data_IF_537785492181
#
_entry.id   IF_537785492181
#
_cell.length_a   1.000
_cell.length_b   1.000
_cell.length_c   1.000
_cell.angle_alpha   90.00
_cell.angle_beta   90.00
_cell.angle_gamma   90.00
#
_symmetry.space_group_name_H-M   'P 1'
#
loop_
_entity.id
_entity.type
_entity.pdbx_description
1 polymer ?
#
# COMPACT_ATOMS: atom_id res chain seq x y z
N UNK A 1 -35.01 -11.42 24.56
CA UNK A 1 -33.65 -10.40 25.25
C UNK A 1 -33.98 -8.90 24.62
N UNK A 2 -34.09 -7.53 25.73
CA UNK A 2 -34.21 -6.60 25.16
C UNK A 2 -33.08 -5.98 24.52
N UNK A 3 -33.35 -5.76 23.25
CA UNK A 3 -32.14 -5.15 22.24
C UNK A 3 -31.93 -4.23 21.99
N UNK A 4 -31.57 -3.14 22.05
CA UNK A 4 -31.30 -1.67 22.24
C UNK A 4 -31.55 -1.05 20.69
N UNK A 5 -31.86 -0.03 21.07
CA UNK A 5 -32.20 0.81 19.84
C UNK A 5 -31.07 0.56 18.74
N UNK A 6 -29.89 1.46 19.02
CA UNK A 6 -29.06 1.02 18.48
C UNK A 6 -28.50 -0.29 17.69
N UNK A 7 -28.93 -1.06 18.40
CA UNK A 7 -28.09 -2.53 18.00
C UNK A 7 -29.29 -3.27 16.69
N UNK A 8 -30.17 -2.52 17.11
CA UNK A 8 -31.89 -3.22 16.22
C UNK A 8 -31.02 -2.12 14.57
N UNK A 9 -30.98 -0.71 14.84
CA UNK A 9 -30.32 0.10 13.84
C UNK A 9 -29.37 -0.76 13.37
N UNK A 10 -28.46 -1.02 13.61
CA UNK A 10 -27.06 -1.49 12.86
C UNK A 10 -27.07 -3.11 12.47
N UNK A 11 -28.17 -3.72 13.27
CA UNK A 11 -28.55 -5.20 13.05
C UNK A 11 -29.67 -4.89 11.17
N UNK A 12 -30.17 -3.83 11.52
CA UNK A 12 -31.50 -3.21 9.97
C UNK A 12 -30.48 -3.11 8.98
N UNK A 13 -29.74 -2.38 9.05
CA UNK A 13 -28.45 -1.80 7.74
C UNK A 13 -27.43 -3.04 7.67
N UNK A 14 -27.12 -4.10 8.70
CA UNK A 14 -26.79 -5.36 7.70
C UNK A 14 -27.28 -6.54 7.56
N UNK A 15 -28.72 -6.38 7.54
CA UNK A 15 -29.83 -7.53 7.11
C UNK A 15 -29.46 -6.71 5.47
N UNK A 16 -29.24 -5.34 5.19
CA UNK A 16 -29.68 -4.77 3.74
C UNK A 16 -28.50 -5.39 3.06
N UNK A 17 -27.73 -5.01 3.32
CA UNK A 17 -26.12 -5.05 2.99
C UNK A 17 -26.24 -6.87 3.01
N UNK A 18 -26.13 -7.95 3.60
CA UNK A 18 -26.00 -9.32 3.65
C UNK A 18 -27.26 -9.78 2.44
N UNK A 19 -28.06 -8.88 2.29
CA UNK A 19 -29.81 -9.29 1.01
C UNK A 19 -29.12 -9.09 -0.26
N UNK A 20 -28.60 -7.84 -0.45
CA UNK A 20 -27.97 -7.43 -1.97
C UNK A 20 -26.44 -7.94 -2.16
N UNK A 21 -25.93 -8.99 -1.12
CA UNK A 21 -24.71 -9.36 -1.77
C UNK A 21 -24.84 -10.62 -2.05
N UNK A 22 -26.12 -11.28 -1.03
CA UNK A 22 -26.70 -12.91 -1.74
C UNK A 22 -27.53 -12.66 -2.77
N UNK A 23 -28.38 -10.95 -3.20
CA UNK A 23 -28.61 -11.24 -4.90
C UNK A 23 -27.99 -11.06 -5.87
N UNK A 24 -26.40 -10.70 -5.71
CA UNK A 24 -25.97 -10.36 -6.49
C UNK A 24 -25.23 -11.91 -6.94
N UNK A 25 -25.26 -12.51 -5.92
CA UNK A 25 -24.75 -14.39 -6.27
C UNK A 25 -26.29 -15.45 -6.73
N UNK A 26 -27.37 -14.51 -6.20
CA UNK A 26 -28.76 -15.32 -6.63
C UNK A 26 -29.92 -14.44 -7.18
N UNK A 27 -30.17 -14.38 -8.92
CA UNK A 27 -31.06 -13.75 -8.52
C UNK A 27 -32.51 -13.27 -8.57
N UNK A 28 -33.06 -14.40 -7.55
CA UNK A 28 -34.89 -14.57 -7.95
C UNK A 28 -35.21 -14.51 -6.27
N UNK A 29 -34.67 -14.97 -5.11
CA UNK A 29 -34.92 -15.20 -3.40
C UNK A 29 -34.92 -13.59 -3.09
N UNK A 30 -33.47 -13.00 -2.84
CA UNK A 30 -33.13 -12.20 -1.95
C UNK A 30 -33.87 -10.67 -2.79
N UNK A 31 -34.89 -10.61 -3.61
CA UNK A 31 -35.47 -9.48 -3.72
C UNK A 31 -36.62 -8.82 -2.96
N UNK A 32 -36.64 -7.60 -2.50
CA UNK A 32 -37.47 -6.89 -1.57
C UNK A 32 -38.70 -7.91 -1.41
N UNK A 33 -39.44 -7.98 -2.63
CA UNK A 33 -40.89 -8.63 -2.48
C UNK A 33 -40.50 -10.03 -1.97
N UNK A 34 -39.76 -11.02 -2.42
CA UNK A 34 -39.38 -12.33 -1.87
C UNK A 34 -39.09 -12.33 -0.25
N UNK A 35 -38.25 -11.44 -0.21
CA UNK A 35 -37.26 -11.17 1.06
C UNK A 35 -38.21 -11.04 2.55
N UNK A 36 -38.99 -10.10 2.53
CA UNK A 36 -39.94 -9.72 3.25
C UNK A 36 -41.07 -10.51 3.37
N UNK A 37 -41.66 -11.84 1.87
CA UNK A 37 -42.34 -11.97 1.97
C UNK A 37 -43.38 -12.91 3.29
N UNK A 38 -44.29 -13.02 3.52
CA UNK A 38 -44.74 -13.37 4.96
C UNK A 38 -43.86 -12.65 6.30
N UNK A 39 -43.58 -11.91 6.12
CA UNK A 39 -42.67 -11.61 7.41
C UNK A 39 -43.26 -9.75 7.53
N UNK A 40 -43.07 -9.24 6.74
CA UNK A 40 -43.21 -7.41 6.61
C UNK A 40 -43.66 -7.32 5.44
N UNK A 41 -43.72 -5.70 5.36
CA UNK A 41 -44.42 -4.94 3.88
C UNK A 41 -42.77 -4.66 3.35
N UNK A 42 -43.01 -4.14 2.16
CA UNK A 42 -41.39 -3.51 1.62
C UNK A 42 -41.16 -2.14 1.98
N UNK A 43 -42.03 -1.79 2.56
CA UNK A 43 -41.84 -0.15 3.31
C UNK A 43 -41.02 -0.28 4.23
N UNK A 44 -41.45 -1.19 4.69
CA UNK A 44 -40.93 -1.90 6.62
C UNK A 44 -39.62 -2.26 6.35
N UNK A 45 -39.26 -3.49 5.02
CA UNK A 45 -38.22 -3.96 4.91
C UNK A 45 -37.00 -2.44 4.84
N UNK A 46 -37.41 -1.93 3.90
CA UNK A 46 -36.62 -0.39 3.15
C UNK A 46 -36.28 0.33 4.66
N UNK A 47 -37.34 0.60 5.19
CA UNK A 47 -36.94 1.60 6.63
C UNK A 47 -35.85 1.05 7.29
N UNK A 48 -36.36 -0.44 7.68
CA UNK A 48 -35.46 -1.39 8.55
C UNK A 48 -33.83 -1.08 7.70
N UNK A 49 -33.51 -2.15 6.76
CA UNK A 49 -32.67 -1.52 5.81
C UNK A 49 -31.61 0.13 5.74
N UNK A 50 -32.41 0.93 5.78
CA UNK A 50 -32.15 1.88 5.90
C UNK A 50 -31.56 2.63 7.64
N UNK A 51 -31.93 1.61 8.28
CA UNK A 51 -31.62 1.77 9.84
C UNK A 51 -32.63 2.61 10.57
N UNK A 52 -33.91 2.22 10.34
CA UNK A 52 -34.88 2.46 10.74
C UNK A 52 -35.45 1.63 11.77
N UNK A 53 -36.39 1.77 12.70
CA UNK A 53 -36.81 0.76 13.30
C UNK A 53 -37.98 -0.10 13.25
N UNK A 54 -38.49 -1.20 13.58
CA UNK A 54 -39.55 -2.44 13.63
C UNK A 54 -40.18 -2.14 14.80
N UNK A 55 -41.21 -2.06 14.87
CA UNK A 55 -42.29 -2.36 16.13
C UNK A 55 -41.82 -3.71 16.73
N UNK A 56 -41.16 -4.65 16.15
CA UNK A 56 -41.44 -6.11 16.82
C UNK A 56 -40.23 -6.52 16.37
N UNK A 57 -38.98 -6.94 17.20
CA UNK A 57 -37.79 -7.84 17.36
C UNK A 57 -38.01 -9.06 16.08
N UNK A 58 -39.03 -9.56 16.20
CA UNK A 58 -39.29 -10.95 15.79
C UNK A 58 -39.19 -10.55 13.96
N UNK A 59 -39.56 -9.53 13.76
CA UNK A 59 -38.97 -9.34 12.11
C UNK A 59 -37.85 -9.26 11.55
N UNK A 60 -37.01 -9.21 12.77
CA UNK A 60 -35.47 -9.02 12.58
C UNK A 60 -35.05 -10.70 12.86
N UNK A 61 -35.69 -11.29 13.50
CA UNK A 61 -35.17 -12.37 13.78
C UNK A 61 -35.66 -13.23 12.35
N UNK A 62 -36.55 -13.59 11.93
CA UNK A 62 -37.21 -14.20 10.62
C UNK A 62 -36.51 -13.29 9.38
N UNK A 63 -36.20 -12.05 9.09
CA UNK A 63 -35.35 -11.68 7.75
C UNK A 63 -33.68 -12.51 7.79
N UNK A 64 -33.45 -12.11 9.95
CA UNK A 64 -32.13 -13.34 9.68
C UNK A 64 -31.99 -14.07 9.54
N UNK A 65 -32.92 -14.83 9.70
CA UNK A 65 -33.11 -17.06 9.75
C UNK A 65 -33.07 -16.97 8.17
N UNK A 66 -33.89 -16.01 7.27
CA UNK A 66 -33.77 -16.10 5.80
C UNK A 66 -32.11 -15.71 5.32
N UNK A 67 -31.28 -15.39 6.23
CA UNK A 67 -29.78 -14.90 6.01
C UNK A 67 -28.72 -15.84 6.43
N UNK A 68 -29.42 -17.03 7.96
CA UNK A 68 -28.83 -18.00 8.15
C UNK A 68 -28.21 -17.24 9.57
N UNK A 69 -28.52 -16.37 9.41
CA UNK A 69 -27.84 -15.26 11.41
C UNK A 69 -28.63 -15.83 11.62
N UNK A 70 -28.08 -15.41 13.35
CA UNK A 70 -28.69 -15.55 14.69
C UNK A 70 -28.58 -13.54 15.17
N UNK A 71 -29.97 -13.61 15.53
CA UNK A 71 -30.32 -12.06 16.41
C UNK A 71 -29.76 -12.39 17.99
N UNK A 72 -28.87 -10.89 18.24
CA UNK A 72 -28.63 -11.25 19.49
C UNK A 72 -27.74 -9.72 20.21
N UNK A 73 -27.48 -9.64 21.56
CA UNK A 73 -26.91 -9.06 22.21
C UNK A 73 -26.67 -9.43 23.42
N UNK A 74 -25.10 -8.90 23.31
CA UNK A 74 -24.33 -9.45 24.36
C UNK A 74 -23.26 -8.44 25.24
N UNK A 75 -23.79 -7.84 26.39
CA UNK A 75 -23.40 -5.94 26.57
C UNK A 75 -21.95 -6.74 27.08
N UNK A 76 -21.42 -7.54 27.90
CA UNK A 76 -20.33 -7.82 28.12
C UNK A 76 -19.01 -8.86 26.84
N UNK A 77 -19.66 -8.99 26.15
CA UNK A 77 -18.48 -9.15 24.76
C UNK A 77 -18.65 -7.88 24.14
N UNK A 78 -19.63 -6.72 24.08
CA UNK A 78 -19.72 -5.22 23.65
C UNK A 78 -18.65 -4.82 23.96
N UNK A 79 -18.00 -4.45 25.49
CA UNK A 79 -17.41 -3.71 26.51
C UNK A 79 -16.14 -4.40 26.03
N UNK A 80 -16.30 -6.01 25.99
CA UNK A 80 -14.40 -6.25 25.28
C UNK A 80 -14.01 -5.89 23.85
N UNK A 81 -14.94 -5.81 22.78
CA UNK A 81 -15.02 -5.74 21.45
C UNK A 81 -14.71 -3.90 21.77
N UNK A 82 -15.54 -3.21 22.28
CA UNK A 82 -15.27 -1.41 22.47
C UNK A 82 -13.48 -1.40 22.52
N UNK A 83 -12.76 -2.24 24.03
CA UNK A 83 -11.42 -2.05 24.04
C UNK A 83 -10.28 -2.63 23.34
N UNK A 84 -11.08 -4.04 22.65
CA UNK A 84 -10.33 -4.07 21.54
C UNK A 84 -10.21 -3.18 20.36
N UNK A 85 -11.23 -2.62 19.53
CA UNK A 85 -10.81 -1.85 18.88
C UNK A 85 -10.05 -0.28 19.10
N UNK A 86 -10.19 0.38 20.33
CA UNK A 86 -9.00 1.11 20.74
C UNK A 86 -7.75 0.76 20.68
N UNK A 87 -7.27 -0.40 21.03
CA UNK A 87 -6.13 -1.01 21.04
C UNK A 87 -5.50 -1.31 19.39
N UNK A 88 -6.29 -2.04 18.88
CA UNK A 88 -6.49 -2.44 17.07
C UNK A 88 -5.88 -0.49 16.43
N UNK A 89 -7.03 0.08 16.44
CA UNK A 89 -6.77 1.69 15.97
C UNK A 89 -5.70 2.04 16.46
N UNK A 90 -5.25 2.09 17.42
CA UNK A 90 -3.85 2.50 18.31
C UNK A 90 -2.98 2.14 17.48
N UNK A 91 -2.96 0.74 17.43
CA UNK A 91 -1.39 -0.31 16.83
C UNK A 91 -1.44 -0.25 15.46
N UNK A 92 -2.96 0.34 15.05
CA UNK A 92 -1.98 0.47 13.41
C UNK A 92 -1.47 1.66 12.72
N UNK A 93 -1.93 2.96 14.01
CA UNK A 93 -1.79 4.12 14.20
C UNK A 93 -0.01 4.31 14.17
N UNK A 94 0.69 3.44 14.82
CA UNK A 94 1.74 3.18 15.65
C UNK A 94 2.52 2.41 15.20
N UNK A 95 1.93 1.67 14.05
CA UNK A 95 2.86 0.33 13.04
C UNK A 95 3.09 -0.66 13.85
N UNK A 96 2.20 -1.21 15.63
CA UNK A 96 2.85 -2.19 16.37
C UNK A 96 2.08 -3.43 15.78
N UNK A 97 2.59 -3.95 15.05
CA UNK A 97 2.07 -5.52 14.36
C UNK A 97 1.94 -6.40 15.37
N UNK A 98 2.71 -6.32 16.30
CA UNK A 98 2.80 -7.67 17.14
C UNK A 98 1.79 -7.37 17.39
N UNK A 99 1.27 -6.47 18.39
CA UNK A 99 0.60 -6.09 19.86
C UNK A 99 -0.85 -6.27 18.83
N UNK A 100 -0.69 -5.74 17.76
CA UNK A 100 -1.89 -5.63 16.25
C UNK A 100 -2.42 -7.45 16.29
N UNK A 101 -1.62 -8.03 15.92
CA UNK A 101 -1.87 -9.32 16.08
C UNK A 101 -2.31 -10.02 16.82
N UNK A 102 -2.12 -9.68 17.94
CA UNK A 102 -2.15 -10.53 19.69
C UNK A 102 -3.80 -9.90 19.24
N UNK A 103 -3.56 -8.58 19.59
CA UNK A 103 -5.00 -7.83 19.81
C UNK A 103 -6.31 -8.91 19.05
N UNK A 104 -6.10 -8.75 17.18
CA UNK A 104 -6.69 -9.65 16.11
C UNK A 104 -6.92 -11.35 16.63
N UNK A 105 -5.98 -11.71 17.28
CA UNK A 105 -6.19 -13.33 17.74
C UNK A 105 -6.81 -13.21 18.97
N UNK A 106 -7.07 -12.80 19.90
CA UNK A 106 -7.68 -12.48 21.21
C UNK A 106 -8.95 -11.91 20.54
N UNK A 107 -9.31 -11.27 19.97
CA UNK A 107 -10.77 -11.05 19.43
C UNK A 107 -11.30 -12.24 18.57
N UNK A 108 -10.41 -12.51 17.69
CA UNK A 108 -11.19 -14.15 16.70
C UNK A 108 -11.85 -14.98 17.66
N UNK A 109 -10.41 -15.25 18.86
CA UNK A 109 -11.39 -16.12 19.76
C UNK A 109 -12.19 -15.70 20.73
N UNK A 110 -12.04 -14.78 21.21
CA UNK A 110 -13.06 -13.75 21.47
C UNK A 110 -14.84 -14.31 20.84
N UNK A 111 -14.76 -13.97 19.73
CA UNK A 111 -16.10 -14.32 18.90
C UNK A 111 -16.24 -15.14 18.35
N UNK A 112 -15.50 -16.50 18.30
CA UNK A 112 -15.71 -17.55 17.57
C UNK A 112 -16.97 -18.32 17.88
N UNK A 113 -17.71 -18.29 19.11
CA UNK A 113 -18.90 -18.77 19.49
C UNK A 113 -19.71 -17.79 18.91
N UNK A 114 -19.45 -16.43 18.70
CA UNK A 114 -20.64 -15.97 17.96
C UNK A 114 -20.70 -15.57 16.86
N UNK A 115 -19.79 -16.15 16.29
CA UNK A 115 -19.45 -15.86 14.69
C UNK A 115 -21.56 -15.89 13.63
N UNK A 116 -21.69 -16.34 14.59
CA UNK A 116 -22.93 -16.61 13.87
C UNK A 116 -23.92 -15.52 14.47
N UNK A 117 -23.87 -14.33 14.27
CA UNK A 117 -24.82 -13.45 15.11
C UNK A 117 -24.52 -12.74 14.24
N UNK A 118 -25.29 -11.80 12.95
CA UNK A 118 -25.23 -11.19 12.21
C UNK A 118 -24.03 -9.74 13.23
N UNK A 119 -24.46 -9.35 13.72
CA UNK A 119 -23.32 -7.97 14.37
C UNK A 119 -22.15 -8.49 14.65
N UNK A 120 -21.78 -9.10 15.63
CA UNK A 120 -20.55 -9.97 16.29
C UNK A 120 -19.77 -10.94 15.18
N UNK A 121 -20.78 -11.74 14.15
CA UNK A 121 -20.02 -11.81 12.99
C UNK A 121 -19.48 -10.97 12.16
N UNK A 122 -19.30 -9.79 12.70
CA UNK A 122 -18.59 -9.06 11.34
C UNK A 122 -17.64 -8.65 12.06
N UNK A 123 -17.27 -8.36 13.18
CA UNK A 123 -16.04 -7.95 13.96
C UNK A 123 -15.44 -8.96 14.24
N UNK A 124 -15.99 -10.30 13.86
CA UNK A 124 -15.04 -11.90 13.61
C UNK A 124 -14.12 -11.79 12.31
N UNK A 125 -14.89 -11.55 10.99
CA UNK A 125 -14.54 -11.53 10.21
C UNK A 125 -13.37 -10.20 9.82
N UNK A 126 -13.71 -9.11 10.46
CA UNK A 126 -13.19 -7.83 10.14
C UNK A 126 -11.48 -7.81 10.77
N UNK A 127 -11.44 -8.79 11.97
CA UNK A 127 -10.17 -8.94 12.98
C UNK A 127 -9.63 -10.06 12.40
N UNK A 128 -10.13 -11.04 11.51
CA UNK A 128 -9.36 -12.42 10.89
C UNK A 128 -8.97 -11.60 9.24
N UNK A 129 -9.54 -10.82 8.87
CA UNK A 129 -8.83 -10.14 7.36
C UNK A 129 -8.06 -8.96 7.47
N UNK A 130 -8.04 -8.52 9.01
CA UNK A 130 -6.56 -7.69 9.11
C UNK A 130 -5.69 -8.48 9.49
N UNK A 131 -6.17 -9.43 10.40
CA UNK A 131 -5.08 -10.84 10.63
C UNK A 131 -3.94 -11.07 9.58
N UNK A 132 -4.85 -11.52 8.67
CA UNK A 132 -4.14 -11.97 7.41
C UNK A 132 -3.57 -11.17 6.44
N UNK A 133 -3.99 -9.79 6.34
CA UNK A 133 -3.47 -8.83 6.07
C UNK A 133 -1.98 -8.81 6.16
N UNK A 134 -2.12 -7.97 8.04
CA UNK A 134 -0.70 -7.59 8.51
C UNK A 134 0.10 -8.43 9.08
N UNK A 135 0.04 -10.23 8.59
CA UNK A 135 0.52 -11.15 9.08
C UNK A 135 1.57 -11.56 7.58
N UNK A 136 0.32 -12.17 6.65
CA UNK A 136 0.68 -12.83 5.28
C UNK A 136 0.62 -12.01 4.32
N UNK A 137 -0.04 -10.68 4.76
CA UNK A 137 -0.42 -9.74 3.51
C UNK A 137 -1.40 -10.50 2.38
N UNK A 138 -1.93 -11.33 3.30
CA UNK A 138 -3.82 -11.93 2.38
C UNK A 138 -4.34 -10.71 2.38
N UNK A 139 -4.91 -10.66 0.89
CA UNK A 139 -5.85 -9.53 0.10
C UNK A 139 -7.43 -10.01 0.30
N UNK A 140 -8.05 -9.14 0.75
CA UNK A 140 -9.84 -9.76 0.89
C UNK A 140 -10.18 -9.60 -0.33
N UNK A 141 -11.19 -10.60 -0.49
CA UNK A 141 -12.00 -11.12 -1.82
C UNK A 141 -12.93 -9.93 -1.96
N UNK A 142 -13.78 -10.63 -3.43
CA UNK A 142 -14.64 -9.52 -3.97
C UNK A 142 -16.25 -9.64 -2.81
N UNK A 143 -16.05 -10.63 -1.67
CA UNK A 143 -17.67 -10.84 -1.34
C UNK A 143 -17.02 -9.97 -0.06
N UNK A 144 -15.97 -9.62 0.48
CA UNK A 144 -15.64 -8.70 1.87
C UNK A 144 -15.71 -7.65 1.33
N UNK A 145 -14.99 -7.53 -0.13
CA UNK A 145 -14.87 -5.71 -0.62
C UNK A 145 -16.49 -5.32 -0.76
N UNK A 146 -17.20 -6.22 -1.32
CA UNK A 146 -18.99 -5.49 -1.44
C UNK A 146 -19.84 -5.41 -0.02
N UNK A 147 -19.88 -5.94 0.97
CA UNK A 147 -19.66 -5.62 2.37
C UNK A 147 -19.13 -5.02 3.07
N UNK A 148 -17.36 -4.66 2.97
CA UNK A 148 -16.91 -3.23 3.61
C UNK A 148 -17.29 -2.05 2.83
N UNK A 149 -17.49 -1.77 1.48
CA UNK A 149 -17.95 -0.72 0.89
C UNK A 149 -19.66 -0.72 1.34
N UNK A 150 -20.28 -1.22 1.99
CA UNK A 150 -21.68 -1.16 2.12
C UNK A 150 -21.45 -1.08 3.46
N UNK A 151 -20.49 -1.50 4.33
CA UNK A 151 -20.22 -1.04 5.77
C UNK A 151 -20.08 0.44 6.00
N UNK A 152 -19.15 0.52 4.70
CA UNK A 152 -18.25 1.98 5.05
C UNK A 152 -19.71 3.22 4.34
N UNK A 153 -20.29 3.14 3.46
CA UNK A 153 -20.61 3.79 2.80
C UNK A 153 -22.70 4.02 3.53
N UNK A 154 -22.85 3.50 4.74
CA UNK A 154 -24.21 3.29 5.44
C UNK A 154 -23.51 3.28 6.86
N UNK A 155 -22.30 3.94 7.39
CA UNK A 155 -21.64 4.21 8.46
C UNK A 155 -22.63 3.28 9.83
N UNK A 156 -22.18 1.92 9.02
CA UNK A 156 -22.46 0.91 10.28
C UNK A 156 -22.00 0.76 11.44
N UNK A 157 -20.57 0.77 11.80
CA UNK A 157 -19.63 0.79 12.55
C UNK A 157 -18.75 1.92 12.64
N UNK A 158 -17.78 2.33 13.72
CA UNK A 158 -16.95 3.61 14.01
C UNK A 158 -15.33 2.50 13.56
N UNK A 159 -15.49 1.62 12.68
CA UNK A 159 -14.20 0.94 12.38
C UNK A 159 -13.70 1.63 10.44
N UNK A 160 -14.48 2.53 10.48
CA UNK A 160 -14.38 3.33 8.80
C UNK A 160 -12.80 3.01 8.59
N UNK A 161 -12.16 3.37 9.09
CA UNK A 161 -10.54 3.36 8.51
C UNK A 161 -10.02 2.56 8.63
N UNK A 162 -9.97 1.34 9.31
CA UNK A 162 -9.94 0.02 9.29
C UNK A 162 -10.53 -0.22 8.04
N UNK A 163 -11.46 -0.61 7.34
CA UNK A 163 -12.05 -0.89 6.25
C UNK A 163 -11.64 -0.05 5.09
N UNK A 164 -11.15 1.23 4.80
CA UNK A 164 -10.62 1.90 4.14
C UNK A 164 -8.96 1.51 4.00
N UNK A 165 -8.57 0.93 5.33
CA UNK A 165 -6.74 0.29 5.06
C UNK A 165 -7.02 -1.18 4.44
N UNK A 166 -8.14 -1.79 4.06
CA UNK A 166 -8.24 -3.11 3.67
C UNK A 166 -8.70 -3.13 2.36
N UNK A 167 -9.72 -1.80 2.20
CA UNK A 167 -10.13 -2.13 0.54
C UNK A 167 -9.17 -1.41 -0.06
N UNK A 168 -8.51 -0.19 0.04
CA UNK A 168 -7.66 0.02 -0.43
C UNK A 168 -6.32 -0.90 -0.79
N UNK A 169 -5.79 -1.54 0.19
CA UNK A 169 -5.15 -2.52 0.03
C UNK A 169 -4.96 -3.40 -1.17
N UNK A 170 -6.66 -3.40 -1.15
CA UNK A 170 -6.83 -4.39 -2.39
C UNK A 170 -7.42 -4.14 -3.52
N UNK A 171 -7.97 -2.45 -3.81
CA UNK A 171 -8.23 -2.18 -5.13
C UNK A 171 -7.41 -1.39 -5.71
N UNK A 172 -5.94 -0.89 -4.85
CA UNK A 172 -4.90 -0.26 -5.84
C UNK A 172 -4.40 -0.74 -6.96
N UNK A 173 -4.26 -2.13 -6.61
CA UNK A 173 -3.81 -3.32 -7.54
C UNK A 173 -4.44 -3.23 -8.89
N UNK A 174 -5.74 -2.72 -9.23
CA UNK A 174 -6.53 -2.43 -9.95
C UNK A 174 -5.97 -1.69 -10.78
N UNK A 175 -5.58 -0.10 -10.02
CA UNK A 175 -4.92 0.68 -10.41
C UNK A 175 -3.59 1.32 -11.24
N UNK A 176 -2.67 0.23 -10.71
CA UNK A 176 -1.23 0.13 -11.20
C UNK A 176 -0.99 1.00 -12.69
N UNK A 177 -2.24 0.84 -13.54
CA UNK A 177 -1.60 1.32 -14.66
C UNK A 177 -3.19 2.69 -15.26
N UNK A 178 -3.68 2.64 -14.44
CA UNK A 178 -4.59 3.51 -14.57
C UNK A 178 -4.84 4.65 -13.77
N UNK A 179 -4.01 6.08 -13.60
CA UNK A 179 -4.23 7.23 -12.85
C UNK A 179 -5.46 7.40 -12.84
N UNK A 180 -6.21 7.77 -13.39
CA UNK A 180 -7.74 8.23 -13.48
C UNK A 180 -8.46 7.22 -12.67
N UNK A 181 -8.39 6.17 -12.51
CA UNK A 181 -8.61 4.83 -11.36
C UNK A 181 -8.11 4.94 -9.77
N UNK A 182 -7.12 4.98 -9.93
CA UNK A 182 -6.45 5.83 -8.78
C UNK A 182 -7.22 6.66 -8.16
N UNK A 183 -7.19 7.99 -8.95
CA UNK A 183 -7.75 9.29 -8.32
C UNK A 183 -9.23 8.62 -7.87
N UNK A 184 -9.77 8.09 -8.57
CA UNK A 184 -11.55 7.71 -8.07
C UNK A 184 -11.47 6.82 -6.83
N UNK A 185 -10.48 6.31 -6.22
CA UNK A 185 -10.60 5.00 -5.85
C UNK A 185 -10.09 6.09 -4.21
N UNK A 186 -9.23 7.05 -4.63
CA UNK A 186 -8.93 7.97 -3.56
C UNK A 186 -9.90 8.98 -2.97
N UNK A 187 -11.22 9.08 -3.78
CA UNK A 187 -12.43 10.04 -3.28
C UNK A 187 -13.57 9.10 -2.88
N UNK A 188 -13.65 8.06 -3.38
CA UNK A 188 -14.60 6.90 -3.01
C UNK A 188 -14.12 6.30 -2.04
N UNK A 189 -12.61 6.25 -1.17
CA UNK A 189 -12.97 5.80 0.30
C UNK A 189 -12.76 6.87 0.92
N UNK A 190 -12.87 8.57 0.36
CA UNK A 190 -12.58 9.97 1.00
C UNK A 190 -11.80 9.54 1.84
N UNK A 191 -10.25 9.28 1.59
CA UNK A 191 -8.65 8.98 2.16
C UNK A 191 -8.46 10.37 2.68
N UNK A 192 -8.56 11.73 1.96
CA UNK A 192 -8.68 13.02 2.11
C UNK A 192 -8.69 12.94 3.67
N UNK A 193 -10.27 12.84 4.20
CA UNK A 193 -11.11 12.84 5.67
C UNK A 193 -10.95 11.55 6.57
N UNK A 194 -9.56 11.20 7.02
CA UNK A 194 -9.61 10.08 7.75
C UNK A 194 -9.44 10.16 9.19
N UNK A 195 -9.37 10.04 10.10
CA UNK A 195 -9.30 9.94 11.77
C UNK A 195 -7.64 9.54 11.66
N UNK A 196 -7.48 8.22 11.47
CA UNK A 196 -6.18 7.48 11.54
C UNK A 196 -5.21 8.65 10.62
N UNK A 197 -3.62 9.22 11.22
CA UNK A 197 -3.31 9.93 10.67
C UNK A 197 -2.14 9.19 9.76
N UNK A 198 -2.20 8.08 10.18
CA UNK A 198 -1.09 6.99 9.17
C UNK A 198 -1.91 6.73 8.06
N UNK A 199 -3.14 7.03 7.60
CA UNK A 199 -4.03 6.99 6.57
C UNK A 199 -3.91 8.24 5.41
N UNK A 200 -3.68 9.14 6.16
CA UNK A 200 -2.95 10.73 4.85
C UNK A 200 -1.59 10.12 4.43
N UNK A 201 -0.46 8.92 4.83
CA UNK A 201 0.57 8.70 4.38
C UNK A 201 -0.20 8.27 3.09
N UNK A 202 -1.14 8.01 2.79
CA UNK A 202 -1.60 7.35 1.51
C UNK A 202 -1.45 8.57 0.27
N UNK A 203 -2.76 9.43 1.42
CA UNK A 203 -2.88 10.99 1.02
C UNK A 203 -1.60 11.58 0.08
N UNK A 204 0.00 11.25 0.91
CA UNK A 204 1.30 11.97 0.40
C UNK A 204 1.52 11.07 -1.04
N UNK A 205 0.91 10.08 -1.25
CA UNK A 205 1.58 9.42 -2.28
C UNK A 205 0.55 9.70 -3.65
N UNK A 206 -0.54 9.73 -3.58
CA UNK A 206 -1.76 10.91 -4.52
C UNK A 206 -0.98 12.17 -4.59
N UNK A 207 -0.64 12.88 -3.91
CA UNK A 207 -0.16 14.32 -4.08
C UNK A 207 1.69 14.18 -4.90
N UNK A 208 2.25 13.43 -5.14
CA UNK A 208 3.38 12.68 -5.57
C UNK A 208 2.89 12.22 -7.01
N UNK A 209 2.09 11.70 -7.11
CA UNK A 209 1.36 10.99 -8.17
C UNK A 209 0.66 12.04 -9.18
N UNK A 210 -0.09 12.78 -8.74
CA UNK A 210 -0.82 14.20 -9.16
C UNK A 210 -0.18 15.48 -9.41
N UNK A 211 1.11 15.04 -8.86
CA UNK A 211 2.38 16.50 -9.23
C UNK A 211 1.90 17.72 -8.00
N UNK A 212 1.17 17.57 -7.15
CA UNK A 212 0.53 18.55 -6.52
C UNK A 212 1.00 18.83 -5.30
N UNK A 213 2.89 19.42 -5.51
CA UNK A 213 4.03 19.67 -4.18
C UNK A 213 3.73 20.56 -3.38
N UNK A 214 2.56 21.54 -3.75
CA UNK A 214 2.66 22.09 -2.24
C UNK A 214 1.74 21.92 -1.35
N UNK A 215 0.58 20.94 -1.75
CA UNK A 215 -0.42 20.52 -1.11
C UNK A 215 0.24 19.12 0.10
N UNK A 216 1.26 18.48 -0.81
CA UNK A 216 1.95 17.48 -0.42
C UNK A 216 3.13 18.07 0.90
N UNK A 217 3.74 19.09 0.88
CA UNK A 217 4.79 19.82 1.82
C UNK A 217 3.78 20.34 2.72
N UNK A 218 2.81 20.83 2.72
CA UNK A 218 1.82 21.09 3.75
C UNK A 218 1.70 19.90 5.00
N UNK A 219 1.26 18.83 3.95
CA UNK A 219 0.51 17.63 4.86
C UNK A 219 1.61 17.12 5.74
N UNK A 220 3.32 17.12 4.72
CA UNK A 220 4.02 16.83 5.03
C UNK A 220 4.47 17.34 6.63
N UNK A 221 4.69 18.79 6.85
CA UNK A 221 4.74 19.42 7.50
C UNK A 221 3.48 19.38 8.62
N UNK A 222 2.37 19.08 8.68
CA UNK A 222 1.40 18.54 9.25
C UNK A 222 1.50 17.29 10.13
N UNK A 223 1.83 16.27 9.69
CA UNK A 223 1.94 14.53 9.82
C UNK A 223 3.92 15.38 10.70
N UNK A 224 4.62 15.66 10.18
CA UNK A 224 5.58 15.55 11.20
C UNK A 224 5.55 16.48 11.95
N UNK A 225 4.14 17.42 12.69
CA UNK A 225 4.25 17.96 13.89
C UNK A 225 3.67 16.69 14.89
N UNK A 226 2.62 16.27 14.15
CA UNK A 226 1.77 15.23 14.65
C UNK A 226 2.26 13.78 15.28
N UNK A 227 3.48 13.51 14.72
CA UNK A 227 3.88 12.18 14.89
C UNK A 227 5.38 12.24 15.32
N UNK A 228 6.02 13.83 16.14
CA UNK A 228 6.72 14.22 16.93
C UNK A 228 6.12 14.32 17.92
N UNK A 229 4.85 14.96 18.21
CA UNK A 229 4.28 14.85 19.52
C UNK A 229 3.58 13.69 20.06
N UNK A 230 2.84 12.87 19.08
CA UNK A 230 2.73 11.62 19.68
C UNK A 230 4.00 10.43 20.03
N UNK A 231 4.85 10.95 20.12
CA UNK A 231 6.60 10.18 19.64
C UNK A 231 6.26 9.01 18.79
N UNK A 232 5.64 8.97 17.66
CA UNK A 232 5.12 8.17 17.02
C UNK A 232 6.53 8.21 15.57
N UNK A 233 8.11 8.04 15.87
CA UNK A 233 8.40 7.96 15.48
C UNK A 233 8.57 6.79 13.97
N UNK A 234 8.30 5.73 13.80
CA UNK A 234 7.81 4.81 12.73
C UNK A 234 7.50 5.49 11.64
N UNK A 235 6.07 5.93 12.08
CA UNK A 235 5.38 6.74 11.40
C UNK A 235 6.18 8.55 10.39
N UNK A 236 6.69 8.73 11.44
CA UNK A 236 7.50 10.04 11.73
C UNK A 236 8.42 9.54 10.07
N UNK A 237 9.48 8.48 10.49
CA UNK A 237 10.10 8.27 9.07
C UNK A 237 9.46 7.62 7.72
N UNK A 238 7.99 7.15 8.17
CA UNK A 238 7.29 7.39 7.13
C UNK A 238 7.26 8.26 6.19
N UNK A 239 7.25 9.82 7.26
CA UNK A 239 6.60 11.12 6.43
C UNK A 239 8.40 11.69 6.05
N UNK A 240 9.07 11.51 6.49
CA UNK A 240 10.83 11.78 5.84
C UNK A 240 10.94 11.11 4.18
N UNK A 241 10.57 10.09 4.45
CA UNK A 241 10.56 9.25 3.08
C UNK A 241 9.67 10.11 2.21
N UNK A 242 8.99 10.60 2.21
CA UNK A 242 7.85 10.94 1.50
C UNK A 242 8.53 12.40 1.11
N UNK A 243 9.24 13.18 2.34
CA UNK A 243 9.81 14.87 1.93
C UNK A 243 11.12 14.57 1.28
N UNK A 244 11.91 13.63 1.09
CA UNK A 244 13.27 13.26 0.54
C UNK A 244 12.29 12.93 -0.75
N UNK A 245 11.43 12.31 -1.23
CA UNK A 245 11.28 11.83 -2.51
C UNK A 245 10.96 13.09 -3.62
N UNK A 246 9.69 14.04 -2.27
CA UNK A 246 9.90 15.20 -2.79
C UNK A 246 10.37 16.28 -3.56
N UNK A 247 11.88 16.24 -2.49
CA UNK A 247 12.61 16.87 -2.82
C UNK A 247 13.72 16.53 -3.98
N UNK A 248 13.55 15.09 -4.57
CA UNK A 248 14.21 14.49 -5.51
C UNK A 248 13.66 15.44 -6.75
N UNK A 249 11.74 15.81 -6.97
CA UNK A 249 11.23 15.75 -7.95
C UNK A 249 10.56 17.46 -7.92
N UNK A 250 11.16 18.03 -6.86
CA UNK A 250 9.98 19.56 -7.00
C UNK A 250 11.48 20.46 -6.56
N UNK A 251 12.52 20.34 -5.92
CA UNK A 251 13.23 21.33 -5.17
C UNK A 251 14.67 21.15 -5.85
N UNK A 252 15.36 21.99 -5.72
CA UNK A 252 16.58 21.80 -5.57
C UNK A 252 17.24 22.25 -4.19
N UNK A 253 16.73 21.98 -3.35
CA UNK A 253 17.16 22.16 -1.54
C UNK A 253 18.14 20.92 -1.53
N UNK A 254 19.19 20.60 -1.08
CA UNK A 254 20.30 19.58 -0.27
C UNK A 254 19.01 19.26 0.73
N UNK A 255 18.88 17.67 1.07
CA UNK A 255 18.40 16.98 2.29
C UNK A 255 19.16 17.07 2.99
N UNK A 256 20.79 17.44 3.73
CA UNK A 256 21.29 17.40 4.21
C UNK A 256 20.74 17.40 6.29
N UNK A 257 19.79 19.09 6.23
CA UNK A 257 19.10 19.09 7.55
C UNK A 257 18.22 17.66 8.04
N UNK A 258 17.31 17.51 6.47
CA UNK A 258 16.65 16.16 6.89
C UNK A 258 17.04 14.71 7.23
N UNK A 259 18.07 14.44 6.78
CA UNK A 259 18.99 13.61 6.99
C UNK A 259 19.44 13.25 8.14
N UNK A 260 19.91 14.82 9.13
CA UNK A 260 20.48 14.72 9.96
C UNK A 260 19.13 14.24 10.99
N UNK A 261 18.33 15.38 10.78
CA UNK A 261 17.22 14.62 11.71
C UNK A 261 16.45 13.46 11.58
N UNK A 262 16.78 12.88 10.93
CA UNK A 262 16.18 11.23 10.29
C UNK A 262 17.58 10.64 11.31
N UNK A 263 18.65 10.79 11.24
CA UNK A 263 19.77 9.73 11.79
C UNK A 263 19.78 10.32 13.25
N UNK A 264 19.29 11.20 13.83
CA UNK A 264 18.64 11.24 15.22
C UNK A 264 17.44 10.75 15.69
N UNK A 265 16.83 10.75 14.96
CA UNK A 265 15.61 9.64 15.40
C UNK A 265 16.25 7.83 15.12
N UNK A 266 16.74 7.92 14.11
CA UNK A 266 17.40 6.19 14.43
C UNK A 266 18.41 5.49 15.60
N UNK A 267 19.12 6.85 16.23
CA UNK A 267 19.72 6.61 16.98
C UNK A 267 19.33 6.32 18.83
N UNK A 268 18.02 7.37 18.56
CA UNK A 268 17.99 7.13 19.53
C UNK A 268 16.11 6.29 19.79
N UNK A 269 16.05 5.50 18.98
CA UNK A 269 14.57 4.75 18.50
C UNK A 269 14.31 3.49 18.19
N UNK A 270 14.18 2.40 18.80
CA UNK A 270 13.48 1.06 17.80
C UNK A 270 12.87 1.23 16.49
N UNK A 271 13.54 1.42 15.11
CA UNK A 271 12.48 1.20 14.24
C UNK A 271 12.89 0.09 13.51
N UNK A 272 11.88 -0.48 12.56
CA UNK A 272 11.99 -2.12 11.89
C UNK A 272 12.75 -1.74 10.64
N UNK A 273 13.38 -2.63 11.03
CA UNK A 273 14.71 -2.58 9.68
C UNK A 273 14.36 -2.54 8.13
N UNK A 274 13.14 -2.71 7.91
CA UNK A 274 12.65 -2.32 6.25
C UNK A 274 12.21 -1.18 6.37
N UNK A 275 11.59 -0.34 7.43
CA UNK A 275 11.42 1.47 7.00
C UNK A 275 13.04 2.12 7.26
N UNK A 276 14.65 1.56 7.81
CA UNK A 276 15.50 1.92 7.51
C UNK A 276 15.89 1.56 6.40
N UNK A 277 15.49 0.32 5.51
CA UNK A 277 15.72 0.10 4.35
C UNK A 277 15.29 1.19 3.32
N UNK A 278 13.84 1.10 3.47
CA UNK A 278 13.12 2.01 2.53
C UNK A 278 13.95 3.68 2.72
N UNK A 279 14.26 3.88 3.52
CA UNK A 279 14.59 5.16 3.99
C UNK A 279 15.89 5.53 3.19
N UNK A 280 16.90 4.77 3.23
CA UNK A 280 18.21 4.59 3.09
C UNK A 280 18.12 4.64 1.53
N UNK A 281 17.24 3.81 0.81
CA UNK A 281 16.93 3.72 -0.36
C UNK A 281 16.41 5.17 -1.11
N UNK A 282 15.90 5.67 -0.30
CA UNK A 282 15.17 6.91 -1.16
C UNK A 282 16.52 8.10 -0.95
N UNK A 283 16.83 7.83 0.37
CA UNK A 283 18.19 8.86 0.13
C UNK A 283 19.15 8.64 -0.67
N UNK A 284 19.39 7.31 -1.27
CA UNK A 284 20.68 6.72 -1.82
C UNK A 284 20.06 7.52 -3.52
N UNK A 285 18.59 7.20 -3.77
CA UNK A 285 18.40 7.46 -4.98
C UNK A 285 18.43 9.03 -5.11
N UNK A 286 18.02 9.60 -4.02
CA UNK A 286 17.75 11.64 -4.35
C UNK A 286 19.47 11.85 -4.93
N UNK A 287 20.35 11.11 -3.88
CA UNK A 287 21.69 11.58 -4.79
C UNK A 287 22.60 10.62 -5.69
N UNK A 288 21.96 10.07 -6.15
CA UNK A 288 22.05 9.34 -7.46
C UNK A 288 21.22 10.21 -8.47
N UNK A 289 19.92 10.59 -8.33
CA UNK A 289 19.16 11.39 -9.34
C UNK A 289 20.18 13.06 -9.38
N UNK A 290 20.87 13.48 -8.56
CA UNK A 290 21.74 14.46 -8.37
C UNK A 290 23.24 14.62 -8.70
N UNK A 291 23.20 13.26 -9.44
CA UNK A 291 25.01 12.91 -9.71
C UNK A 291 26.24 12.65 -9.05
N UNK A 292 25.50 12.84 -7.10
CA UNK A 292 26.36 12.49 -6.57
C UNK A 292 26.79 10.78 -6.16
N UNK A 293 27.16 10.35 -7.09
CA UNK A 293 27.80 8.58 -7.34
C UNK A 293 28.10 8.54 -5.86
N UNK A 294 28.94 8.82 -4.95
CA UNK A 294 29.87 9.17 -4.23
C UNK A 294 28.78 8.51 -2.41
N UNK A 295 27.89 9.58 -2.39
CA UNK A 295 26.91 9.58 -0.96
C UNK A 295 26.07 8.70 -1.84
N UNK A 296 25.51 8.53 -3.25
CA UNK A 296 24.19 7.42 -3.28
C UNK A 296 24.81 6.44 -3.27
N UNK A 297 26.13 5.69 -3.68
CA UNK A 297 26.57 4.39 -2.82
C UNK A 297 26.45 4.24 -1.47
N UNK A 298 27.32 5.89 -0.97
CA UNK A 298 27.43 5.02 0.54
C UNK A 298 26.19 4.81 1.14
N UNK A 299 25.00 4.96 0.51
CA UNK A 299 23.89 5.35 1.27
C UNK A 299 22.96 4.02 0.60
N UNK A 300 23.39 3.43 -0.58
CA UNK A 300 22.74 2.15 -1.20
C UNK A 300 23.43 1.20 -0.46
N UNK A 301 25.03 1.18 0.06
CA UNK A 301 25.65 0.04 0.97
C UNK A 301 25.06 0.17 2.29
N UNK A 302 24.93 1.01 2.83
CA UNK A 302 24.02 1.26 4.62
C UNK A 302 22.93 0.84 3.98
N UNK A 303 22.09 0.94 2.93
CA UNK A 303 20.66 -0.08 3.09
C UNK A 303 20.65 -1.47 3.12
N UNK A 304 21.89 -1.96 2.31
CA UNK A 304 21.95 -3.66 2.32
C UNK A 304 22.53 -4.31 3.88
N UNK A 305 22.62 -3.11 4.47
CA UNK A 305 22.59 -4.08 6.33
C UNK A 305 21.37 -4.35 7.11
N UNK A 306 20.09 -3.80 6.30
CA UNK A 306 18.59 -3.72 6.81
C UNK A 306 18.24 -4.44 6.06
N UNK A 307 18.17 -4.63 5.25
CA UNK A 307 17.21 -5.94 4.20
C UNK A 307 17.78 -7.20 3.78
N UNK A 308 17.68 -8.46 3.82
CA UNK A 308 18.17 -9.81 3.21
C UNK A 308 17.85 -9.92 1.92
N UNK A 309 16.49 -9.49 1.59
CA UNK A 309 16.05 -9.55 0.37
C UNK A 309 16.61 -8.80 -0.71
N UNK A 310 16.58 -9.02 -2.18
CA UNK A 310 17.06 -8.54 -3.55
C UNK A 310 16.10 -7.92 -4.24
N UNK A 311 16.36 -6.60 -4.06
CA UNK A 311 15.70 -5.70 -5.26
C UNK A 311 16.85 -5.58 -6.34
N UNK A 312 16.50 -5.75 -7.52
CA UNK A 312 17.27 -6.16 -8.63
C UNK A 312 17.39 -4.82 -8.80
N UNK A 313 16.08 -3.53 -9.33
CA UNK A 313 17.01 -2.11 -9.35
C UNK A 313 17.95 -1.09 -8.77
N UNK A 314 17.46 -1.62 -7.32
CA UNK A 314 18.84 -1.44 -6.24
C UNK A 314 20.41 -1.75 -6.85
N UNK A 315 20.45 -3.10 -7.04
CA UNK A 315 21.52 -3.01 -7.62
C UNK A 315 22.19 -2.97 -8.96
N UNK A 316 21.32 -2.39 -10.24
CA UNK A 316 21.38 -2.05 -11.07
C UNK A 316 22.21 -0.05 -10.72
N UNK A 317 21.64 0.41 -9.54
CA UNK A 317 21.85 2.07 -9.28
C UNK A 317 23.09 1.59 -8.79
N UNK A 318 23.22 0.63 -7.95
CA UNK A 318 25.06 0.27 -7.02
C UNK A 318 25.75 0.31 -8.30
N UNK A 319 25.33 -0.64 -8.83
CA UNK A 319 26.88 -0.70 -10.51
C UNK A 319 26.47 0.36 -11.33
N UNK A 320 25.63 1.01 -11.39
CA UNK A 320 25.73 2.56 -12.21
C UNK A 320 26.53 3.36 -11.42
N UNK A 321 26.85 3.92 -10.18
CA UNK A 321 27.50 4.47 -8.96
C UNK A 321 28.64 3.92 -9.13
N UNK A 322 29.12 2.48 -9.08
CA UNK A 322 30.23 1.86 -9.30
C UNK A 322 31.10 2.24 -10.68
N UNK A 323 30.72 2.08 -12.06
CA UNK A 323 30.78 2.56 -12.67
C UNK A 323 31.69 4.25 -12.98
N UNK A 324 30.45 4.89 -12.36
CA UNK A 324 30.76 6.36 -12.41
C UNK A 324 32.07 6.73 -11.42
N UNK A 325 31.79 6.07 -10.40
CA UNK A 325 33.42 6.39 -9.53
C UNK A 325 34.60 5.30 -10.08
N UNK A 326 34.23 4.50 -11.40
CA UNK A 326 35.72 3.83 -11.81
C UNK A 326 35.90 3.09 -11.01
N UNK A 327 35.03 2.73 -9.83
CA UNK A 327 35.12 1.52 -9.04
C UNK A 327 34.87 0.11 -9.95
N UNK A 328 35.32 -1.13 -9.68
CA UNK A 328 35.05 -2.25 -9.54
C UNK A 328 33.23 -2.72 -9.51
N UNK A 329 32.69 -3.01 -10.77
CA UNK A 329 31.30 -3.30 -10.65
C UNK A 329 31.12 -4.60 -9.62
N UNK A 330 30.40 -4.46 -8.60
CA UNK A 330 30.01 -5.85 -7.96
C UNK A 330 28.46 -5.82 -7.98
N UNK A 331 28.29 -7.00 -8.69
CA UNK A 331 27.20 -7.48 -8.84
C UNK A 331 26.83 -9.41 -8.34
N UNK A 332 25.51 -9.25 -7.07
CA UNK A 332 25.64 -10.49 -6.51
C UNK A 332 24.48 -11.55 -7.60
N UNK A 333 25.00 -12.61 -6.91
CA UNK A 333 24.34 -13.48 -8.02
C UNK A 333 23.45 -13.74 -7.30
N UNK A 334 21.52 -13.76 -8.07
CA UNK A 334 20.37 -13.94 -7.82
C UNK A 334 19.74 -15.01 -8.54
N UNK A 335 18.86 -15.95 -8.18
CA UNK A 335 18.62 -17.01 -8.36
C UNK A 335 17.45 -17.06 -9.52
N UNK A 336 17.18 -17.57 -10.31
CA UNK A 336 16.95 -17.60 -10.98
C UNK A 336 15.47 -17.30 -11.34
N UNK A 337 14.94 -18.19 -10.17
CA UNK A 337 13.52 -17.61 -9.96
C UNK A 337 12.87 -16.48 -9.16
N UNK A 338 13.41 -15.67 -9.00
CA UNK A 338 13.69 -14.60 -8.27
C UNK A 338 13.74 -13.67 -9.19
N UNK A 339 14.72 -13.77 -10.18
CA UNK A 339 14.79 -12.68 -11.49
C UNK A 339 13.93 -13.13 -12.35
N UNK A 340 12.99 -13.98 -12.70
CA UNK A 340 12.24 -14.25 -13.86
C UNK A 340 10.83 -13.35 -13.06
N UNK A 341 10.89 -12.65 -11.68
CA UNK A 341 9.58 -12.31 -11.57
C UNK A 341 9.85 -10.93 -11.62
N UNK A 342 10.91 -10.27 -12.29
CA UNK A 342 10.82 -8.55 -12.42
C UNK A 342 10.75 -8.83 -14.01
N UNK A 343 10.28 -7.63 -14.40
CA UNK A 343 9.84 -7.05 -16.06
C UNK A 343 11.05 -7.17 -17.22
N UNK A 344 11.17 -7.52 -18.34
CA UNK A 344 12.09 -7.73 -19.21
C UNK A 344 13.24 -6.76 -19.35
N UNK A 345 12.96 -5.40 -19.02
CA UNK A 345 13.80 -4.37 -19.37
C UNK A 345 14.74 -4.71 -17.90
N UNK A 346 14.24 -4.81 -16.82
CA UNK A 346 15.43 -5.17 -15.34
C UNK A 346 15.60 -6.20 -15.73
N UNK A 347 15.18 -7.34 -16.16
CA UNK A 347 16.11 -8.68 -16.39
C UNK A 347 17.26 -8.37 -17.07
N UNK A 348 17.65 -7.57 -18.65
CA UNK A 348 18.09 -7.31 -19.35
C UNK A 348 19.33 -6.58 -18.51
N UNK A 349 18.94 -5.45 -18.08
CA UNK A 349 19.92 -4.54 -17.45
C UNK A 349 20.95 -5.69 -16.67
N UNK A 350 20.33 -6.22 -15.49
CA UNK A 350 20.92 -7.07 -14.65
C UNK A 350 21.79 -7.73 -15.25
N UNK A 351 21.39 -8.16 -16.02
CA UNK A 351 22.32 -9.29 -16.84
C UNK A 351 23.43 -8.54 -17.65
N UNK A 352 23.50 -7.30 -18.18
CA UNK A 352 24.29 -6.59 -18.90
C UNK A 352 25.38 -5.98 -17.67
N UNK A 353 25.06 -5.64 -16.39
CA UNK A 353 25.62 -5.88 -15.29
C UNK A 353 26.93 -6.98 -14.41
N UNK A 354 26.04 -7.88 -14.88
CA UNK A 354 26.44 -9.12 -14.76
C UNK A 354 27.67 -9.95 -15.85
N UNK A 355 27.75 -9.45 -16.51
CA UNK A 355 28.83 -9.89 -17.69
C UNK A 355 30.13 -9.83 -17.00
N UNK A 356 30.58 -11.23 -17.37
CA UNK A 356 32.05 -11.05 -17.14
C UNK A 356 33.06 -10.15 -17.98
N UNK A 357 33.88 -9.52 -16.99
CA UNK A 357 34.70 -8.33 -17.30
C UNK A 357 35.21 -9.21 -18.89
N UNK A 358 35.93 -9.52 -19.35
CA UNK A 358 36.67 -10.09 -20.33
C UNK A 358 35.69 -10.29 -21.99
N UNK A 359 34.13 -9.99 -21.34
CA UNK A 359 33.34 -10.01 -22.62
C UNK A 359 34.18 -8.26 -23.75
N UNK A 360 34.03 -8.37 -24.87
CA UNK A 360 34.34 -7.19 -25.57
C UNK A 360 33.52 -6.45 -25.28
N UNK A 361 34.21 -4.97 -25.34
CA UNK A 361 33.55 -4.01 -25.49
C UNK A 361 32.60 -3.99 -26.45
N UNK A 362 32.93 -4.52 -28.13
CA UNK A 362 31.72 -4.75 -28.94
C UNK A 362 30.32 -5.14 -28.60
N UNK A 363 30.85 -6.07 -28.16
CA UNK A 363 29.66 -7.17 -27.58
C UNK A 363 28.60 -6.41 -26.86
N UNK A 364 29.27 -5.99 -25.48
CA UNK A 364 28.52 -5.12 -24.70
C UNK A 364 27.97 -3.91 -25.37
N UNK A 365 28.28 -3.06 -26.13
CA UNK A 365 27.55 -2.15 -27.19
C UNK A 365 26.39 -2.44 -27.74
N UNK A 366 26.87 -3.89 -28.45
CA UNK A 366 25.75 -4.56 -29.06
C UNK A 366 24.44 -5.17 -28.16
N UNK A 367 25.02 -5.11 -26.90
CA UNK A 367 23.99 -5.61 -25.88
C UNK A 367 22.95 -4.44 -25.68
N UNK A 368 24.14 -3.50 -25.52
CA UNK A 368 23.18 -1.97 -24.99
C UNK A 368 21.78 -1.39 -26.06
N UNK A 369 22.43 -1.65 -27.30
CA UNK A 369 21.42 -0.92 -28.73
C UNK A 369 20.49 -1.89 -29.13
N UNK A 370 20.84 -3.50 -29.09
CA UNK A 370 19.70 -4.57 -29.47
C UNK A 370 18.65 -5.04 -28.31
N UNK A 371 19.45 -5.11 -26.98
CA UNK A 371 19.00 -6.00 -26.06
C UNK A 371 18.32 -4.73 -24.78
N UNK A 372 18.42 -3.93 -24.46
CA UNK A 372 18.34 -2.63 -23.04
C UNK A 372 17.46 -1.45 -24.18
N UNK A 373 18.31 -1.10 -24.91
CA UNK A 373 17.15 0.68 -25.39
C UNK A 373 16.42 0.10 -26.12
N UNK A 374 15.56 -0.35 -26.65
CA UNK A 374 14.26 -0.98 -27.66
C UNK A 374 13.25 -0.97 -25.84
N UNK A 375 13.86 -1.23 -24.49
CA UNK A 375 13.22 -1.71 -23.62
C UNK A 375 12.76 -0.72 -22.57
N UNK A 376 13.63 0.67 -22.36
CA UNK A 376 13.66 1.22 -21.65
C UNK A 376 13.25 2.19 -22.43
N UNK A 377 12.31 3.18 -21.18
CA UNK A 377 11.48 4.26 -21.38
C UNK A 377 11.57 5.23 -19.98
N UNK A 378 12.44 4.77 -18.73
CA UNK A 378 12.84 5.53 -18.07
C UNK A 378 14.25 6.54 -18.05
N UNK A 379 13.71 7.87 -17.79
CA UNK A 379 15.07 9.12 -18.26
C UNK A 379 16.32 8.46 -17.21
N UNK A 380 16.05 8.35 -15.80
CA UNK A 380 17.49 7.53 -14.95
C UNK A 380 18.59 6.59 -15.58
N UNK A 381 17.17 5.47 -16.05
CA UNK A 381 17.83 4.27 -17.11
C UNK A 381 18.47 4.60 -18.45
N UNK A 382 17.63 5.44 -19.03
CA UNK A 382 18.48 6.21 -20.27
C UNK A 382 19.58 6.42 -19.96
N UNK A 383 20.39 7.29 -18.84
CA UNK A 383 20.84 7.90 -18.53
C UNK A 383 22.41 7.29 -18.11
N UNK A 384 22.19 5.86 -17.76
CA UNK A 384 22.51 4.60 -17.22
C UNK A 384 23.43 4.63 -18.37
N UNK A 385 22.37 3.67 -19.18
CA UNK A 385 22.99 3.25 -20.61
C UNK A 385 23.74 4.19 -21.53
N UNK A 386 23.35 5.57 -21.51
CA UNK A 386 24.01 6.71 -22.72
C UNK A 386 25.37 6.26 -21.91
N UNK A 387 25.53 6.83 -20.36
CA UNK A 387 27.30 6.73 -19.58
C UNK A 387 27.70 5.36 -20.02
N UNK A 388 27.37 4.33 -19.83
CA UNK A 388 27.85 3.06 -19.80
C UNK A 388 28.61 3.00 -21.67
N UNK A 389 27.43 3.60 -22.70
CA UNK A 389 27.64 3.15 -24.28
C UNK A 389 29.02 4.44 -24.50
N UNK A 390 28.83 5.38 -23.69
CA UNK A 390 29.85 6.72 -23.91
C UNK A 390 31.63 6.10 -23.38
N UNK A 391 31.68 5.51 -22.53
CA UNK A 391 32.69 5.12 -22.34
C UNK A 391 33.39 4.37 -23.08
N UNK A 392 32.50 2.67 -23.62
CA UNK A 392 32.76 1.53 -24.45
C UNK A 392 32.90 2.14 -25.82
N UNK A 393 32.23 3.65 -26.22
CA UNK A 393 32.63 4.14 -27.37
C UNK A 393 34.33 4.56 -27.68
N UNK A 394 34.63 5.64 -26.41
CA UNK A 394 35.56 5.85 -26.29
C UNK A 394 36.43 4.95 -26.13
N UNK A 395 36.71 3.77 -26.00
CA UNK A 395 37.88 2.83 -25.98
C UNK A 395 37.38 1.94 -26.91
N UNK A 396 36.56 1.94 -27.86
CA UNK A 396 36.90 1.12 -29.23
C UNK A 396 36.61 2.18 -30.60
N UNK A 397 36.36 3.29 -30.62
CA UNK A 397 36.14 4.32 -31.71
C UNK A 397 35.11 4.47 -32.56
N UNK A 398 34.35 3.30 -31.86
CA UNK A 398 32.95 3.56 -32.94
C UNK A 398 31.62 4.06 -32.31
N UNK A 399 32.03 5.23 -32.71
CA UNK A 399 30.90 6.46 -32.24
C UNK A 399 29.30 6.45 -33.13
N UNK A 400 29.49 5.61 -33.91
CA UNK A 400 27.92 5.16 -34.68
C UNK A 400 27.49 4.80 -33.74
N UNK A 401 27.23 3.72 -32.76
CA UNK A 401 26.57 3.16 -31.75
C UNK A 401 25.83 4.19 -30.72
N UNK A 402 26.67 5.37 -30.62
CA UNK A 402 26.55 6.48 -29.67
C UNK A 402 25.18 7.16 -30.35
N UNK A 403 25.92 7.52 -31.82
CA UNK A 403 24.37 8.16 -32.60
C UNK A 403 23.41 7.67 -32.59
N UNK A 404 23.69 5.89 -33.35
CA UNK A 404 22.25 5.24 -33.10
C UNK A 404 21.39 5.31 -31.77
N UNK A 405 22.11 5.46 -30.68
CA UNK A 405 21.54 5.80 -29.31
C UNK A 405 20.47 6.74 -29.17
N UNK A 406 20.90 8.12 -29.65
CA UNK A 406 20.18 9.10 -29.59
C UNK A 406 19.17 9.31 -30.63
N UNK A 407 19.59 9.22 -31.94
CA UNK A 407 18.41 9.20 -32.43
C UNK A 407 17.25 8.27 -32.28
N UNK A 408 17.52 7.45 -31.72
CA UNK A 408 16.35 5.66 -31.57
C UNK A 408 15.87 7.04 -30.52
N UNK A 409 16.07 7.30 -29.77
CA UNK A 409 15.52 8.13 -28.29
C UNK A 409 14.61 9.58 -28.94
N UNK A 410 15.08 9.91 -29.80
CA UNK A 410 14.45 11.02 -30.46
C UNK A 410 13.26 10.58 -31.56
N UNK A 411 13.32 9.43 -31.92
CA UNK A 411 12.63 8.96 -32.92
C UNK A 411 11.10 8.61 -31.81
N UNK A 412 11.56 8.21 -30.85
CA UNK A 412 10.84 7.35 -29.39
C UNK A 412 9.71 7.99 -28.46
N UNK A 413 10.48 9.66 -28.55
CA UNK A 413 9.57 10.49 -27.32
C UNK A 413 9.23 11.56 -28.60
N UNK A 414 9.05 11.98 -30.20
CA UNK A 414 8.38 12.50 -31.10
C UNK A 414 7.16 11.81 -31.28
#
# INVERSE_FOLDING_TARGET
>A
MNVSRDRLSVIGKLIGIYREERRGNTQNSFTLKKFCDGICSINTLKNIEAGGLSRSEDVYIELLDKLDLKFGEFPIVDDEIEKLIKGILRDIEYFQIQSLLHACNRGIRLLENFKGYVYYGEFYYILKDLYNYYKSDILINEKRIYVYEGLLNNDVFVWNDVFKVLLFAKLKIECKTDLKKYYNLIEKLNLLNVNLSCLKIIVLHYYLVSEEYLEMFTMISELKCIFRQSKNFIRLIDVYNYEIIMYSYASNKGIDSVVNEVNEILKGNEIPNIKIYELYSNIASYYHHRKDYEKALEYFNLMLDYYDGVFVPHLIYIADCQNHLDLPIKMPVIEKGVLSGYPIEIRMMYKYFSLDENVPDFVKQNFIIKRILPKITDDIDIDIFRFELTKLVERTGHYKSLHYFEHFLNTKLS
#
